data_IF_492693249786
#
_entry.id   IF_492693249786
#
_cell.length_a   1.000
_cell.length_b   1.000
_cell.length_c   1.000
_cell.angle_alpha   90.00
_cell.angle_beta   90.00
_cell.angle_gamma   90.00
#
_symmetry.space_group_name_H-M   'P 1'
#
loop_
_entity.id
_entity.type
_entity.pdbx_description
1 polymer ?
#
# COMPACT_ATOMS: atom_id res chain seq x y z
N UNK A 1 -45.15 -37.25 -19.03
CA UNK A 1 -45.30 -36.88 -17.02
C UNK A 1 -44.65 -38.22 -16.32
N UNK A 2 -43.46 -37.55 -15.90
CA UNK A 2 -42.45 -37.94 -14.77
C UNK A 2 -41.95 -37.36 -14.04
N UNK A 3 -42.12 -36.66 -13.33
CA UNK A 3 -41.41 -35.77 -12.18
C UNK A 3 -39.94 -36.42 -12.06
N UNK A 4 -38.89 -35.71 -12.40
CA UNK A 4 -37.74 -35.46 -11.09
C UNK A 4 -37.06 -34.79 -10.83
N UNK A 5 -37.14 -34.64 -9.43
CA UNK A 5 -36.95 -33.96 -8.01
C UNK A 5 -35.31 -33.68 -7.94
N UNK A 6 -35.71 -32.08 -8.08
CA UNK A 6 -34.51 -31.07 -7.37
C UNK A 6 -33.99 -31.70 -6.15
N UNK A 7 -32.98 -31.94 -6.10
CA UNK A 7 -32.24 -32.29 -4.66
C UNK A 7 -31.33 -31.27 -4.52
N UNK A 8 -31.15 -29.97 -3.81
CA UNK A 8 -30.51 -29.23 -3.41
C UNK A 8 -28.94 -29.80 -2.59
N UNK A 9 -27.64 -29.71 -2.87
CA UNK A 9 -26.89 -30.28 -1.74
C UNK A 9 -26.79 -28.99 -0.74
N UNK A 10 -26.59 -29.26 0.73
CA UNK A 10 -26.48 -28.91 1.89
C UNK A 10 -24.84 -28.22 2.42
N UNK A 11 -24.98 -27.23 2.83
CA UNK A 11 -23.50 -26.37 3.37
C UNK A 11 -23.01 -26.81 4.12
N UNK A 12 -21.75 -27.45 4.01
CA UNK A 12 -20.93 -28.02 4.78
C UNK A 12 -20.97 -26.79 6.24
N UNK A 13 -21.03 -26.66 7.46
CA UNK A 13 -20.96 -26.01 8.77
C UNK A 13 -18.97 -26.72 9.37
N UNK A 14 -18.42 -26.19 9.01
CA UNK A 14 -16.71 -25.62 9.35
C UNK A 14 -17.25 -25.36 10.94
N UNK A 15 -16.82 -26.43 12.14
CA UNK A 15 -16.87 -26.52 13.67
C UNK A 15 -15.13 -25.70 13.36
N UNK A 16 -14.96 -24.45 14.06
CA UNK A 16 -13.77 -23.86 14.65
C UNK A 16 -13.62 -24.67 15.79
N UNK A 17 -12.92 -25.18 16.39
CA UNK A 17 -12.47 -25.80 17.43
C UNK A 17 -10.84 -25.14 17.93
N UNK A 18 -11.10 -23.97 18.92
CA UNK A 18 -9.73 -23.38 19.63
C UNK A 18 -9.18 -24.16 20.59
N UNK A 19 -7.78 -23.72 20.03
CA UNK A 19 -6.81 -24.02 20.99
C UNK A 19 -6.64 -23.27 22.12
N UNK A 20 -6.05 -23.94 23.67
CA UNK A 20 -6.18 -23.88 24.94
C UNK A 20 -5.15 -22.27 25.07
N UNK A 21 -5.39 -21.15 25.81
CA UNK A 21 -4.82 -20.05 26.35
C UNK A 21 -3.88 -20.65 27.22
N UNK A 22 -2.38 -20.55 27.05
CA UNK A 22 -1.38 -20.39 27.62
C UNK A 22 -1.00 -19.27 28.57
N UNK A 23 -1.86 -19.61 29.56
CA UNK A 23 -1.35 -18.85 30.93
C UNK A 23 0.05 -18.87 31.66
N UNK A 24 0.73 -18.15 31.54
CA UNK A 24 2.22 -18.24 32.17
C UNK A 24 2.08 -16.60 33.25
N UNK A 25 1.43 -16.58 34.16
CA UNK A 25 2.41 -15.30 34.95
C UNK A 25 3.57 -15.33 35.17
N UNK A 26 4.04 -14.31 35.70
CA UNK A 26 5.77 -14.24 35.74
C UNK A 26 5.66 -14.16 37.12
N UNK A 27 7.02 -15.09 37.86
CA UNK A 27 7.38 -15.05 38.55
C UNK A 27 7.61 -14.36 40.31
N UNK A 28 7.40 -15.09 41.19
CA UNK A 28 7.63 -14.08 42.51
C UNK A 28 8.22 -12.94 42.71
N UNK A 29 7.96 -11.65 43.36
CA UNK A 29 8.84 -10.71 44.73
C UNK A 29 9.35 -11.76 45.54
N UNK A 30 10.82 -11.55 45.87
CA UNK A 30 11.29 -11.92 46.56
C UNK A 30 11.41 -11.03 47.56
N UNK A 31 11.46 -10.40 48.47
CA UNK A 31 11.97 -9.64 49.48
C UNK A 31 13.62 -10.01 49.97
N UNK A 32 13.70 -7.85 50.28
CA UNK A 32 15.01 -8.32 51.06
C UNK A 32 14.75 -6.87 52.03
N UNK A 33 15.39 -7.49 53.13
CA UNK A 33 14.55 -6.60 54.45
C UNK A 33 15.22 -5.27 54.81
N UNK A 34 14.95 -4.25 55.19
CA UNK A 34 15.32 -3.47 56.34
C UNK A 34 16.66 -3.18 56.63
N UNK A 35 16.88 -1.84 56.42
CA UNK A 35 17.80 -0.96 57.09
C UNK A 35 17.73 0.49 57.05
N UNK A 36 17.98 1.57 57.80
CA UNK A 36 17.57 2.64 58.38
C UNK A 36 17.46 3.73 57.42
N UNK A 37 16.60 4.59 57.89
CA UNK A 37 16.50 5.90 57.69
C UNK A 37 17.76 7.01 57.83
N UNK A 38 18.67 7.21 57.29
CA UNK A 38 18.96 8.33 57.23
C UNK A 38 19.06 9.30 56.12
N UNK A 39 18.50 10.20 55.61
CA UNK A 39 18.41 10.96 55.32
C UNK A 39 20.10 12.12 54.61
N UNK A 40 20.44 11.94 53.61
CA UNK A 40 21.31 12.96 53.00
C UNK A 40 20.89 14.00 52.23
N UNK A 41 21.40 14.99 52.56
CA UNK A 41 20.93 16.56 52.19
C UNK A 41 20.64 16.37 50.28
N UNK A 42 19.52 17.24 50.10
CA UNK A 42 19.12 17.76 48.66
C UNK A 42 20.63 17.73 47.84
N UNK A 43 20.67 16.92 47.22
CA UNK A 43 21.38 17.22 46.05
C UNK A 43 20.55 17.36 44.46
N UNK A 44 19.82 18.04 44.28
CA UNK A 44 19.35 18.24 43.03
C UNK A 44 20.49 17.77 41.65
N UNK A 45 20.82 16.85 40.90
CA UNK A 45 21.88 17.06 40.19
C UNK A 45 22.05 18.55 39.25
N UNK A 46 23.28 18.76 39.38
CA UNK A 46 23.46 19.88 38.32
C UNK A 46 22.87 20.00 37.14
N UNK A 47 21.88 21.22 37.08
CA UNK A 47 21.25 21.30 35.60
C UNK A 47 22.12 21.69 34.38
N UNK A 48 22.59 20.18 33.94
CA UNK A 48 23.32 20.03 32.73
C UNK A 48 22.48 20.72 31.41
N UNK A 49 22.77 21.68 30.76
CA UNK A 49 22.47 21.78 29.40
C UNK A 49 21.82 20.30 29.02
N UNK A 50 20.90 20.46 28.68
CA UNK A 50 20.46 19.27 27.24
C UNK A 50 21.03 19.07 26.29
N UNK A 51 22.17 18.09 26.00
CA UNK A 51 23.00 17.98 25.01
C UNK A 51 22.22 18.51 23.93
N UNK A 52 22.82 19.82 23.28
CA UNK A 52 22.54 20.48 22.00
C UNK A 52 22.31 19.55 21.24
N UNK A 53 21.24 18.33 20.55
CA UNK A 53 21.67 17.28 19.49
C UNK A 53 21.34 18.64 18.54
N UNK A 54 22.16 18.30 17.45
CA UNK A 54 22.26 19.00 16.39
C UNK A 54 21.12 19.05 15.71
N UNK A 55 20.87 20.05 15.34
CA UNK A 55 19.35 20.26 14.38
C UNK A 55 19.73 19.59 13.36
N UNK A 56 19.19 18.63 12.79
CA UNK A 56 19.44 17.71 11.74
C UNK A 56 19.79 18.19 10.54
N UNK A 57 20.91 17.85 9.79
CA UNK A 57 21.04 18.07 8.17
C UNK A 57 19.77 18.17 7.71
N UNK A 58 19.82 19.70 6.58
CA UNK A 58 18.41 20.02 5.88
C UNK A 58 17.41 18.24 5.46
N UNK A 59 16.39 17.73 5.40
CA UNK A 59 16.62 16.58 4.79
C UNK A 59 16.16 16.91 3.30
N UNK A 60 16.93 16.43 2.48
CA UNK A 60 17.10 16.05 1.54
C UNK A 60 16.05 14.75 0.94
N UNK A 61 15.36 15.28 -0.17
CA UNK A 61 14.32 13.82 -0.40
C UNK A 61 15.27 12.90 -1.03
N UNK A 62 15.51 11.62 -0.41
CA UNK A 62 15.90 10.63 -1.03
C UNK A 62 15.60 10.01 -2.30
N UNK A 63 14.32 10.72 -2.78
CA UNK A 63 12.94 10.04 -3.82
C UNK A 63 12.79 11.12 -3.77
N UNK A 64 12.14 10.58 -6.01
CA UNK A 64 10.76 11.58 -5.78
C UNK A 64 9.28 11.29 -6.28
N UNK A 65 8.72 11.08 -5.31
CA UNK A 65 7.27 11.00 -5.19
C UNK A 65 6.86 11.23 -6.47
N UNK A 66 5.83 9.78 -7.42
CA UNK A 66 5.42 9.75 -8.41
C UNK A 66 4.22 8.67 -8.90
N UNK A 67 3.01 8.86 -9.35
CA UNK A 67 3.00 7.29 -9.72
C UNK A 67 2.46 7.35 -11.07
N UNK A 68 2.79 5.97 -11.51
CA UNK A 68 3.62 5.37 -13.45
C UNK A 68 2.47 4.84 -13.66
N UNK A 69 2.44 5.06 -15.08
CA UNK A 69 1.28 4.49 -15.52
C UNK A 69 1.98 3.53 -16.59
N UNK A 70 1.98 2.04 -15.46
CA UNK A 70 2.09 0.82 -16.56
C UNK A 70 1.37 0.07 -17.01
N UNK A 71 -0.05 0.25 -17.81
CA UNK A 71 -0.53 -0.18 -18.84
C UNK A 71 0.05 -0.70 -20.31
N UNK A 72 0.08 -2.10 -20.21
CA UNK A 72 0.67 -2.13 -21.40
C UNK A 72 2.09 -2.12 -21.89
N UNK A 73 2.59 -2.05 -20.55
CA UNK A 73 4.02 -1.99 -20.26
C UNK A 73 4.35 -3.32 -20.11
N UNK A 74 5.47 -3.74 -20.35
CA UNK A 74 6.16 -5.21 -19.98
C UNK A 74 6.96 -4.80 -18.59
N UNK A 75 6.63 -5.70 -17.94
CA UNK A 75 7.04 -5.83 -16.34
C UNK A 75 7.41 -7.10 -16.43
N UNK A 76 8.80 -7.00 -15.24
CA UNK A 76 9.08 -8.59 -15.05
C UNK A 76 9.38 -8.72 -13.34
N UNK A 77 9.09 -10.39 -13.19
CA UNK A 77 9.25 -10.46 -12.11
C UNK A 77 10.70 -11.55 -12.01
N UNK A 78 11.46 -11.54 -10.85
CA UNK A 78 12.38 -12.63 -10.96
C UNK A 78 11.93 -13.20 -9.40
N UNK A 79 11.69 -13.94 -9.94
CA UNK A 79 11.53 -15.06 -8.08
C UNK A 79 9.79 -15.63 -7.88
N UNK A 80 9.45 -16.54 -8.11
CA UNK A 80 7.68 -17.12 -7.85
C UNK A 80 7.42 -17.32 -6.40
N UNK A 81 8.12 -16.50 -5.31
CA UNK A 81 8.11 -16.46 -3.75
C UNK A 81 6.39 -16.33 -3.72
N UNK A 82 6.09 -15.98 -2.22
CA UNK A 82 5.02 -15.46 -1.91
C UNK A 82 5.03 -13.67 -2.41
N UNK A 83 6.25 -13.14 -2.43
CA UNK A 83 6.34 -12.03 -2.67
C UNK A 83 6.36 -11.20 -4.25
N UNK A 84 7.33 -12.65 -4.92
CA UNK A 84 7.02 -12.66 -6.17
C UNK A 84 5.61 -12.58 -6.76
N UNK A 85 4.66 -13.51 -6.01
CA UNK A 85 3.04 -13.39 -6.78
C UNK A 85 2.47 -12.51 -6.24
N UNK A 86 2.76 -11.83 -5.45
CA UNK A 86 2.25 -10.79 -5.05
C UNK A 86 2.26 -9.10 -5.60
N UNK A 87 3.90 -9.48 -6.15
CA UNK A 87 3.28 -8.48 -6.97
C UNK A 87 3.44 -8.37 -8.43
N UNK A 88 3.37 -9.82 -8.94
CA UNK A 88 2.90 -10.49 -10.83
C UNK A 88 1.56 -9.94 -9.97
N UNK A 89 0.81 -10.06 -9.07
CA UNK A 89 -0.69 -9.79 -9.26
C UNK A 89 -0.93 -8.60 -9.36
N UNK A 90 -0.30 -7.21 -8.36
CA UNK A 90 -0.60 -5.64 -8.51
C UNK A 90 0.30 -5.14 -9.74
N UNK A 91 1.35 -5.54 -10.24
CA UNK A 91 1.47 -5.33 -11.57
C UNK A 91 0.15 -5.59 -12.92
N UNK A 92 -0.33 -6.76 -12.70
CA UNK A 92 -1.62 -6.99 -13.70
C UNK A 92 -3.05 -6.43 -13.57
N UNK A 93 -2.92 -5.56 -12.22
CA UNK A 93 -4.10 -4.65 -11.51
C UNK A 93 -3.75 -3.58 -12.06
N UNK A 94 -2.34 -3.56 -12.24
CA UNK A 94 -2.27 -1.94 -12.71
C UNK A 94 -2.26 -2.25 -14.42
N UNK A 95 -2.25 -3.15 -15.47
CA UNK A 95 -2.12 -3.58 -16.99
C UNK A 95 -0.83 -3.79 -17.20
N UNK A 96 -0.10 -4.18 -16.33
CA UNK A 96 1.09 -4.67 -16.99
C UNK A 96 1.15 -5.73 -17.73
N UNK A 97 2.08 -5.96 -18.96
CA UNK A 97 2.48 -7.00 -19.16
C UNK A 97 3.57 -7.66 -18.51
N UNK A 98 3.10 -8.91 -17.91
CA UNK A 98 4.02 -9.26 -16.59
C UNK A 98 4.66 -10.46 -17.34
N UNK A 99 5.85 -10.84 -17.41
CA UNK A 99 6.96 -11.88 -17.19
C UNK A 99 7.35 -12.14 -16.29
N UNK A 100 7.24 -13.75 -15.56
CA UNK A 100 7.77 -14.02 -14.29
C UNK A 100 8.76 -15.04 -15.14
N UNK A 101 10.08 -14.92 -14.55
CA UNK A 101 11.41 -15.71 -14.09
C UNK A 101 11.31 -16.48 -13.01
N UNK A 102 11.07 -17.47 -12.78
CA UNK A 102 11.20 -18.61 -12.09
C UNK A 102 11.11 -20.26 -11.77
N UNK A 103 12.15 -21.13 -11.65
CA UNK A 103 11.71 -21.94 -11.42
C UNK A 103 10.53 -23.24 -11.30
N UNK A 104 9.83 -23.72 -11.61
CA UNK A 104 8.41 -24.50 -11.89
C UNK A 104 8.26 -25.08 -10.07
N UNK A 105 9.75 -25.43 -9.77
CA UNK A 105 9.60 -26.26 -8.01
C UNK A 105 9.79 -25.12 -6.64
N UNK A 106 9.78 -23.81 -7.31
CA UNK A 106 10.15 -22.47 -6.62
C UNK A 106 9.04 -21.45 -6.64
N UNK A 107 7.96 -22.09 -7.38
CA UNK A 107 7.04 -21.05 -8.44
C UNK A 107 5.36 -21.47 -7.10
N UNK A 108 4.90 -20.77 -6.67
CA UNK A 108 3.81 -21.10 -5.80
C UNK A 108 2.69 -21.08 -7.12
N UNK A 109 1.66 -22.17 -6.71
CA UNK A 109 0.63 -22.47 -7.76
C UNK A 109 -0.59 -21.53 -7.99
N UNK A 110 -0.41 -20.38 -7.58
CA UNK A 110 -0.93 -19.01 -8.19
C UNK A 110 -0.53 -18.67 -9.24
N UNK A 111 0.67 -18.71 -9.41
CA UNK A 111 1.45 -18.24 -10.53
C UNK A 111 1.30 -19.00 -11.81
N UNK A 112 1.31 -20.24 -11.37
CA UNK A 112 0.65 -21.71 -12.78
C UNK A 112 -0.85 -20.94 -13.09
N UNK A 113 -1.42 -21.06 -12.60
CA UNK A 113 -2.83 -20.46 -12.56
C UNK A 113 -3.02 -19.55 -14.06
N UNK A 114 -2.40 -18.54 -13.12
CA UNK A 114 -2.13 -17.26 -13.99
C UNK A 114 -1.53 -17.07 -15.51
N UNK A 115 -0.36 -18.49 -15.22
CA UNK A 115 0.17 -18.31 -16.47
C UNK A 115 -0.69 -19.56 -17.24
N UNK A 116 -0.97 -20.47 -17.21
CA UNK A 116 -2.40 -20.81 -17.84
C UNK A 116 -3.38 -20.49 -18.10
N UNK A 117 -4.10 -18.87 -17.41
CA UNK A 117 -4.92 -18.50 -17.93
C UNK A 117 -4.54 -17.51 -18.80
N UNK A 118 -2.94 -17.45 -19.46
CA UNK A 118 -2.45 -16.43 -20.45
C UNK A 118 -2.42 -15.04 -19.96
N UNK A 119 -2.30 -14.77 -18.53
CA UNK A 119 -2.51 -13.32 -17.98
C UNK A 119 -0.98 -13.37 -17.34
N UNK A 120 0.58 -13.82 -17.75
CA UNK A 120 1.09 -13.60 -17.57
C UNK A 120 1.80 -14.69 -18.62
N UNK A 121 3.29 -14.22 -19.26
CA UNK A 121 4.39 -15.06 -19.38
C UNK A 121 5.32 -15.88 -18.35
N UNK A 122 5.41 -17.10 -18.73
CA UNK A 122 6.05 -17.81 -17.61
C UNK A 122 7.51 -18.50 -18.08
N UNK A 123 8.84 -17.88 -18.08
CA UNK A 123 10.29 -18.53 -18.18
C UNK A 123 10.63 -19.08 -17.00
N UNK A 124 10.06 -20.39 -17.12
CA UNK A 124 10.52 -21.79 -15.89
C UNK A 124 11.97 -21.73 -15.83
N UNK A 125 12.50 -21.17 -15.35
CA UNK A 125 14.21 -20.53 -14.97
C UNK A 125 14.81 -19.61 -14.42
N UNK A 126 15.75 -19.67 -14.05
CA UNK A 126 16.37 -18.15 -13.47
C UNK A 126 16.86 -17.23 -14.45
N UNK A 127 17.05 -16.04 -14.48
CA UNK A 127 18.18 -15.19 -14.92
C UNK A 127 18.95 -15.51 -15.66
N UNK A 128 19.17 -14.70 -17.07
CA UNK A 128 20.02 -15.08 -18.27
C UNK A 128 20.23 -13.26 -18.54
N UNK A 129 21.71 -12.60 -19.03
CA UNK A 129 21.68 -12.00 -19.52
C UNK A 129 20.62 -11.34 -20.46
N UNK A 130 20.34 -9.98 -20.52
CA UNK A 130 19.63 -10.19 -21.54
C UNK A 130 17.87 -10.24 -21.63
N UNK A 131 17.52 -10.91 -20.61
CA UNK A 131 16.13 -11.28 -20.50
C UNK A 131 15.50 -9.57 -20.17
N UNK A 132 15.77 -8.74 -19.34
CA UNK A 132 15.21 -7.58 -19.06
C UNK A 132 15.52 -6.61 -20.21
N UNK A 133 15.64 -6.88 -21.58
CA UNK A 133 15.16 -6.56 -22.89
C UNK A 133 13.97 -5.83 -23.19
N UNK A 134 13.63 -4.79 -23.34
CA UNK A 134 12.56 -3.80 -23.05
C UNK A 134 11.67 -3.73 -22.26
N UNK A 135 12.20 -4.56 -21.06
CA UNK A 135 11.21 -4.01 -20.09
C UNK A 135 11.00 -2.51 -19.79
N UNK A 136 10.09 -2.33 -18.84
CA UNK A 136 10.27 -0.96 -18.10
C UNK A 136 10.21 -0.93 -16.59
N UNK A 137 9.76 -2.19 -15.79
CA UNK A 137 10.41 -2.67 -14.91
C UNK A 137 10.44 -3.45 -14.65
N UNK A 138 10.84 -3.84 -13.65
CA UNK A 138 12.06 -5.18 -13.18
C UNK A 138 11.31 -5.12 -11.64
N UNK A 139 11.47 -6.14 -11.05
CA UNK A 139 11.77 -6.75 -9.33
C UNK A 139 12.16 -7.62 -9.22
N UNK A 140 13.33 -7.93 -8.42
CA UNK A 140 13.47 -8.72 -8.09
C UNK A 140 13.47 -9.52 -7.09
N UNK A 141 12.22 -10.31 -6.61
CA UNK A 141 12.02 -11.22 -5.46
C UNK A 141 12.23 -12.53 -5.02
N UNK A 142 13.12 -13.06 -5.85
CA UNK A 142 14.19 -13.80 -4.77
C UNK A 142 15.59 -13.35 -5.17
N UNK A 143 16.01 -12.64 -3.72
CA UNK A 143 17.42 -11.86 -3.70
C UNK A 143 18.38 -12.99 -3.38
N UNK A 144 18.21 -14.34 -3.05
CA UNK A 144 19.34 -15.00 -2.58
C UNK A 144 20.65 -15.61 -3.53
N UNK A 145 20.71 -14.58 -4.61
CA UNK A 145 22.12 -14.70 -5.48
C UNK A 145 22.48 -13.11 -5.54
N UNK A 146 23.63 -12.82 -4.73
CA UNK A 146 24.04 -11.26 -4.45
C UNK A 146 25.03 -11.31 -5.91
N UNK A 147 25.12 -12.24 -7.01
CA UNK A 147 25.41 -12.17 -8.52
C UNK A 147 24.77 -11.65 -9.46
N UNK A 148 23.70 -12.09 -9.27
CA UNK A 148 22.34 -12.47 -10.11
C UNK A 148 21.71 -11.01 -9.97
N UNK A 149 21.62 -10.33 -8.52
CA UNK A 149 21.02 -9.13 -8.29
C UNK A 149 22.07 -8.35 -8.77
N UNK A 150 23.28 -8.30 -8.62
CA UNK A 150 24.46 -7.25 -9.15
C UNK A 150 23.90 -6.95 -10.93
N UNK A 151 24.13 -8.19 -11.27
CA UNK A 151 24.25 -8.14 -12.71
C UNK A 151 22.36 -7.71 -13.47
N UNK A 152 21.35 -7.93 -12.62
CA UNK A 152 19.98 -7.20 -13.23
C UNK A 152 19.95 -5.69 -13.25
N UNK A 153 20.76 -5.35 -12.23
CA UNK A 153 21.15 -3.78 -11.42
C UNK A 153 22.10 -3.56 -12.45
N UNK A 154 23.08 -3.79 -12.73
CA UNK A 154 23.86 -3.32 -13.45
C UNK A 154 22.67 -2.86 -15.27
N UNK A 155 22.46 -4.47 -15.41
CA UNK A 155 21.99 -4.53 -16.52
C UNK A 155 20.79 -3.41 -16.96
N UNK A 156 19.68 -3.00 -15.41
CA UNK A 156 18.94 -2.16 -15.63
C UNK A 156 19.57 -0.39 -15.83
N UNK A 157 20.34 -0.47 -14.78
CA UNK A 157 21.01 0.92 -15.49
C UNK A 157 21.25 1.19 -16.57
N UNK A 158 21.87 0.59 -17.53
CA UNK A 158 22.43 0.46 -18.78
C UNK A 158 21.27 0.44 -19.44
N UNK A 159 19.93 0.15 -19.58
CA UNK A 159 18.66 0.14 -20.23
C UNK A 159 17.82 1.33 -19.42
N UNK A 160 17.81 1.94 -18.61
CA UNK A 160 17.24 2.73 -17.75
C UNK A 160 16.04 2.35 -17.63
N UNK A 161 15.82 1.16 -17.10
CA UNK A 161 14.83 0.25 -16.64
C UNK A 161 15.04 0.72 -15.41
N UNK A 162 13.29 0.89 -14.60
CA UNK A 162 12.78 0.92 -13.38
C UNK A 162 13.50 -0.61 -12.74
N UNK A 163 14.11 -0.56 -11.81
CA UNK A 163 14.67 -1.44 -10.92
C UNK A 163 14.39 -1.73 -9.31
N UNK A 164 13.79 -2.76 -8.84
CA UNK A 164 13.63 -2.77 -7.52
C UNK A 164 14.07 -4.34 -6.69
N UNK A 165 15.34 -4.36 -6.15
CA UNK A 165 15.58 -5.30 -5.67
C UNK A 165 15.21 -5.35 -3.85
N UNK A 166 14.41 -6.32 -3.84
CA UNK A 166 13.26 -6.59 -2.62
C UNK A 166 15.02 -6.77 -1.41
N UNK A 167 14.51 -5.60 -0.73
CA UNK A 167 14.92 -5.89 0.66
C UNK A 167 16.94 -5.38 0.56
N UNK A 168 17.33 -4.80 -1.07
CA UNK A 168 18.84 -4.42 -1.09
C UNK A 168 18.36 -2.99 -1.97
N UNK A 169 18.28 -2.38 -0.62
CA UNK A 169 17.89 -0.56 -1.19
C UNK A 169 18.88 -0.15 -2.67
N UNK A 170 20.56 -0.43 -1.94
CA UNK A 170 21.28 0.28 -2.81
C UNK A 170 21.21 -0.49 -4.20
N UNK A 171 20.87 -1.68 -4.85
CA UNK A 171 20.09 -1.75 -5.85
C UNK A 171 18.89 -1.55 -6.51
N UNK A 172 18.39 -0.65 -5.74
CA UNK A 172 17.17 -0.52 -6.21
C UNK A 172 17.39 1.33 -6.93
N UNK A 173 16.18 1.64 -7.92
CA UNK A 173 16.40 2.88 -8.38
C UNK A 173 15.05 3.25 -8.47
N UNK A 174 14.21 2.69 -7.82
CA UNK A 174 12.73 2.69 -7.06
C UNK A 174 12.96 2.17 -6.06
N UNK A 175 11.73 2.98 -5.19
CA UNK A 175 11.18 1.77 -4.20
C UNK A 175 9.78 1.61 -4.29
N UNK A 176 9.27 0.33 -3.42
CA UNK A 176 7.96 -0.28 -3.47
C UNK A 176 7.31 0.49 -2.32
N UNK A 177 6.04 1.40 -1.86
CA UNK A 177 6.02 2.13 -0.88
C UNK A 177 4.90 1.13 -0.01
N UNK A 178 4.21 1.79 0.77
CA UNK A 178 3.39 0.59 1.83
C UNK A 178 1.81 1.73 1.29
N UNK A 179 0.92 0.89 0.33
CA UNK A 179 -0.20 1.37 -0.40
C UNK A 179 -1.21 1.16 0.30
N UNK A 180 -1.93 1.94 0.06
CA UNK A 180 -3.50 2.17 0.35
C UNK A 180 -4.09 2.72 -0.61
N UNK A 181 -5.63 1.99 -0.66
CA UNK A 181 -6.21 1.60 -1.96
C UNK A 181 -7.69 2.03 -1.36
N UNK A 182 -8.18 3.19 -1.66
CA UNK A 182 -9.66 3.07 -1.46
C UNK A 182 -10.34 3.76 -1.94
N UNK A 183 -11.69 3.13 -3.03
CA UNK A 183 -12.04 3.90 -4.61
C UNK A 183 -10.81 4.54 -5.23
N UNK A 184 -10.91 5.85 -5.80
CA UNK A 184 -10.23 6.61 -6.44
C UNK A 184 -9.23 6.93 -6.00
N UNK A 185 -9.21 6.72 -4.09
CA UNK A 185 -7.78 7.59 -3.46
C UNK A 185 -7.36 6.49 -3.62
N UNK A 186 -5.80 6.96 -3.87
CA UNK A 186 -4.13 5.99 -3.77
C UNK A 186 -3.34 6.55 -2.62
N UNK A 187 -3.02 6.02 -1.37
CA UNK A 187 -2.01 6.91 -0.67
C UNK A 187 -0.58 6.14 -0.15
N UNK A 188 0.49 6.11 -1.13
CA UNK A 188 1.67 5.90 -0.95
C UNK A 188 2.30 6.21 0.35
N UNK A 189 2.25 5.10 1.52
CA UNK A 189 3.61 6.01 2.30
C UNK A 189 5.48 5.18 2.48
N UNK A 190 6.23 5.96 2.57
CA UNK A 190 7.42 5.85 2.14
C UNK A 190 8.34 5.87 2.99
N UNK A 191 9.40 5.46 3.62
CA UNK A 191 10.53 5.68 4.47
C UNK A 191 11.29 5.88 3.59
N UNK A 192 11.88 5.84 2.67
CA UNK A 192 12.68 5.73 1.71
C UNK A 192 14.25 4.56 2.47
N UNK A 193 12.84 3.68 2.52
CA UNK A 193 14.04 2.39 3.42
C UNK A 193 14.66 2.18 4.44
N UNK A 194 14.10 3.43 4.98
CA UNK A 194 14.66 3.57 6.90
C UNK A 194 14.12 3.01 7.49
N UNK A 195 12.42 2.79 7.89
CA UNK A 195 11.81 1.67 8.41
C UNK A 195 10.35 1.72 7.66
N UNK A 196 10.50 -0.12 7.03
CA UNK A 196 9.58 -1.09 6.37
C UNK A 196 8.25 -1.00 7.17
N UNK A 197 8.64 -1.33 8.63
CA UNK A 197 7.81 -1.49 9.73
C UNK A 197 6.90 -0.31 10.11
N UNK A 198 7.67 1.00 9.97
CA UNK A 198 6.79 2.17 9.96
C UNK A 198 6.04 2.40 8.98
N UNK A 199 6.22 2.13 7.92
CA UNK A 199 5.75 2.21 6.61
C UNK A 199 4.39 1.76 6.64
N UNK A 200 4.29 0.06 6.66
CA UNK A 200 3.07 -0.86 7.28
C UNK A 200 2.52 -0.18 8.34
N UNK A 201 2.92 -0.04 9.44
CA UNK A 201 2.02 0.83 10.49
C UNK A 201 1.44 1.97 10.41
N UNK A 202 1.45 2.40 9.17
CA UNK A 202 1.10 4.07 8.93
C UNK A 202 0.18 3.79 7.92
N UNK A 203 0.40 2.97 6.69
CA UNK A 203 -0.84 2.45 6.22
C UNK A 203 -1.82 1.68 6.88
N UNK A 204 -1.76 0.69 7.82
CA UNK A 204 -2.42 -0.33 8.81
C UNK A 204 -3.28 1.10 9.66
N UNK A 205 -3.24 1.94 10.49
CA UNK A 205 -3.79 3.10 11.06
C UNK A 205 -4.47 4.11 10.02
N UNK A 206 -3.96 3.69 8.72
CA UNK A 206 -4.69 5.07 7.85
C UNK A 206 -6.10 3.89 6.92
N UNK A 207 -5.60 2.96 6.85
CA UNK A 207 -6.99 2.02 6.20
C UNK A 207 -7.88 1.54 7.67
N UNK A 208 -7.53 1.94 8.61
CA UNK A 208 -8.47 1.67 9.67
C UNK A 208 -9.50 2.84 9.68
N UNK A 209 -10.73 2.80 9.58
CA UNK A 209 -11.64 3.98 9.95
C UNK A 209 -11.62 4.09 11.26
N UNK A 210 -11.85 3.30 12.26
CA UNK A 210 -11.73 3.60 13.51
C UNK A 210 -10.93 4.95 13.95
N UNK A 211 -9.69 4.82 13.47
CA UNK A 211 -8.67 5.69 13.71
C UNK A 211 -7.82 6.96 12.65
N UNK A 212 -8.74 6.48 11.42
CA UNK A 212 -8.45 7.55 10.61
C UNK A 212 -9.51 7.95 9.58
N UNK A 213 -10.34 9.36 9.84
CA UNK A 213 -11.04 9.57 9.31
C UNK A 213 -11.08 10.39 7.82
N UNK A 214 -9.66 10.53 7.66
CA UNK A 214 -9.29 11.18 6.51
C UNK A 214 -9.93 10.41 5.17
N UNK A 215 -9.96 9.02 5.11
CA UNK A 215 -10.28 8.17 3.83
C UNK A 215 -11.56 8.31 3.73
N UNK A 216 -12.53 8.26 4.35
CA UNK A 216 -13.93 8.80 4.52
C UNK A 216 -14.32 9.64 3.48
N UNK A 217 -13.36 10.79 3.05
CA UNK A 217 -13.48 11.03 1.51
C UNK A 217 -13.29 10.17 0.68
N UNK A 218 -12.77 9.49 0.34
CA UNK A 218 -12.75 8.53 -1.07
C UNK A 218 -14.28 7.67 -1.59
N UNK A 219 -14.66 7.62 -0.16
CA UNK A 219 -16.40 6.97 -0.39
C UNK A 219 -16.91 7.82 -1.91
N UNK A 220 -16.92 9.59 -1.39
CA UNK A 220 -17.44 10.22 -1.98
C UNK A 220 -17.31 10.96 -3.59
N UNK A 221 -15.73 10.16 -3.65
CA UNK A 221 -15.11 10.37 -5.21
C UNK A 221 -16.00 9.99 -6.25
N UNK A 222 -16.87 8.83 -6.75
CA UNK A 222 -17.39 8.73 -7.75
C UNK A 222 -18.77 9.74 -7.85
N UNK A 223 -19.38 9.92 -6.86
CA UNK A 223 -20.22 11.78 -7.08
C UNK A 223 -19.53 12.93 -7.10
N UNK A 224 -18.44 12.90 -6.54
CA UNK A 224 -17.55 14.14 -7.23
C UNK A 224 -17.22 14.36 -9.13
N UNK A 225 -17.16 12.61 -8.87
CA UNK A 225 -16.95 12.81 -10.80
C UNK A 225 -18.38 13.15 -11.50
N UNK A 226 -19.26 12.78 -10.58
CA UNK A 226 -20.54 12.57 -11.82
C UNK A 226 -20.84 14.20 -11.87
N UNK A 227 -20.83 14.85 -10.33
CA UNK A 227 -20.95 16.36 -10.27
C UNK A 227 -20.03 17.20 -11.44
N UNK A 228 -18.84 16.77 -11.37
CA UNK A 228 -17.88 17.32 -12.66
C UNK A 228 -18.40 17.36 -13.78
N UNK A 229 -18.85 16.07 -14.11
CA UNK A 229 -18.97 15.73 -15.39
C UNK A 229 -20.60 16.72 -15.67
N UNK A 230 -21.74 16.89 -15.09
CA UNK A 230 -22.77 17.90 -14.96
C UNK A 230 -22.25 19.48 -14.82
N UNK A 231 -21.36 19.77 -14.00
CA UNK A 231 -21.21 21.39 -14.24
C UNK A 231 -19.99 21.28 -15.37
N UNK A 232 -19.42 20.52 -16.09
CA UNK A 232 -19.24 21.06 -16.81
C UNK A 232 -19.75 21.56 -18.18
N UNK A 233 -20.91 20.10 -18.32
CA UNK A 233 -22.10 19.91 -19.25
C UNK A 233 -22.78 21.46 -18.91
N UNK A 234 -23.15 22.20 -18.45
CA UNK A 234 -23.67 23.30 -17.74
C UNK A 234 -22.47 24.18 -18.26
N UNK A 235 -21.67 24.51 -18.53
CA UNK A 235 -20.15 25.04 -18.62
C UNK A 235 -20.50 26.44 -17.68
N UNK A 236 -20.36 25.88 -16.27
CA UNK A 236 -20.75 26.93 -15.36
C UNK A 236 -18.97 27.25 -14.61
N UNK A 237 -18.60 28.43 -15.04
CA UNK A 237 -17.41 28.77 -14.52
C UNK A 237 -16.90 28.55 -13.20
N UNK A 238 -16.98 27.54 -12.89
CA UNK A 238 -16.42 26.84 -11.54
C UNK A 238 -14.75 27.04 -11.34
N UNK A 239 -13.92 27.98 -10.33
CA UNK A 239 -12.55 27.89 -9.99
C UNK A 239 -12.19 26.63 -9.19
N UNK A 240 -10.91 26.32 -9.20
CA UNK A 240 -10.66 25.28 -8.48
C UNK A 240 -10.19 25.12 -7.07
N UNK A 241 -10.42 26.46 -6.70
CA UNK A 241 -10.63 26.52 -4.76
C UNK A 241 -12.04 26.60 -4.69
N UNK A 242 -13.43 26.98 -5.17
CA UNK A 242 -14.43 26.70 -5.10
C UNK A 242 -15.05 25.44 -5.12
N UNK A 243 -14.23 24.60 -5.71
CA UNK A 243 -14.38 22.68 -5.81
C UNK A 243 -14.25 22.55 -5.05
N UNK A 244 -12.77 22.79 -4.29
CA UNK A 244 -12.31 22.47 -2.79
C UNK A 244 -13.03 22.84 -1.39
N UNK A 245 -13.69 24.53 -1.50
CA UNK A 245 -14.31 24.98 -0.72
C UNK A 245 -15.47 24.26 -0.25
N UNK A 246 -16.32 24.03 -1.54
CA UNK A 246 -17.50 23.40 -1.58
C UNK A 246 -17.43 21.77 -1.33
N UNK A 247 -17.00 20.97 -0.87
CA UNK A 247 -16.47 19.66 -0.50
C UNK A 247 -16.36 19.93 1.03
N UNK A 248 -17.21 19.48 1.46
CA UNK A 248 -17.66 19.85 3.21
C UNK A 248 -18.51 18.91 3.74
N UNK A 249 -17.55 18.55 5.52
CA UNK A 249 -18.74 17.81 6.03
C UNK A 249 -19.91 17.36 5.90
N UNK A 250 -20.51 18.22 5.71
CA UNK A 250 -22.08 18.37 5.54
C UNK A 250 -22.56 17.47 4.51
N UNK A 251 -21.89 17.62 3.22
CA UNK A 251 -21.95 17.10 2.37
C UNK A 251 -21.88 15.48 2.33
N UNK A 252 -20.53 15.24 2.99
CA UNK A 252 -20.09 13.65 3.47
C UNK A 252 -21.00 13.16 4.39
N UNK A 253 -21.64 13.68 5.41
CA UNK A 253 -22.54 13.40 6.32
C UNK A 253 -23.67 12.63 5.84
N UNK A 254 -24.34 13.82 4.72
CA UNK A 254 -25.51 13.61 4.04
C UNK A 254 -25.23 12.45 2.91
N UNK A 255 -24.28 12.05 2.38
CA UNK A 255 -24.34 10.81 1.39
C UNK A 255 -23.50 9.33 2.52
N UNK A 256 -22.57 9.37 3.77
CA UNK A 256 -22.63 8.50 4.46
C UNK A 256 -24.54 8.02 5.06
N UNK A 257 -25.27 9.04 5.22
CA UNK A 257 -26.59 8.42 5.82
C UNK A 257 -27.47 8.25 4.57
N UNK A 258 -27.47 7.50 3.27
CA UNK A 258 -27.49 7.40 2.59
C UNK A 258 -28.39 7.94 1.43
N UNK A 259 -28.53 9.12 1.67
CA UNK A 259 -29.24 10.63 0.68
C UNK A 259 -28.22 10.82 -0.24
N UNK A 260 -27.57 10.13 -1.12
CA UNK A 260 -26.37 10.76 -2.34
C UNK A 260 -26.94 11.34 -3.05
N UNK A 261 -28.62 11.22 -2.95
CA UNK A 261 -29.13 12.54 -4.05
C UNK A 261 -29.06 13.63 -3.61
N UNK A 262 -29.53 13.87 -2.31
CA UNK A 262 -29.41 15.11 -1.46
C UNK A 262 -28.24 15.56 -1.52
N UNK A 263 -27.04 14.79 -1.17
CA UNK A 263 -25.67 14.99 -0.88
C UNK A 263 -25.52 15.68 -2.13
N UNK A 264 -25.67 15.39 -3.63
CA UNK A 264 -24.82 15.53 -4.48
C UNK A 264 -25.76 17.26 -4.71
N UNK A 265 -26.98 17.17 -4.58
CA UNK A 265 -27.99 18.27 -5.02
C UNK A 265 -27.38 19.43 -4.41
N UNK A 266 -27.32 19.41 -2.78
CA UNK A 266 -26.02 20.81 -1.93
C UNK A 266 -24.81 21.30 -2.72
N UNK A 267 -24.03 19.81 -3.07
CA UNK A 267 -22.88 20.28 -3.63
C UNK A 267 -22.97 20.91 -5.42
N UNK A 268 -24.07 20.68 -5.97
CA UNK A 268 -23.82 21.49 -6.90
C UNK A 268 -25.02 22.66 -7.30
N UNK A 269 -25.73 23.02 -5.75
CA UNK A 269 -26.23 23.95 -5.44
C UNK A 269 -24.83 25.28 -5.04
N UNK A 270 -24.22 24.66 -4.38
CA UNK A 270 -23.09 25.38 -3.87
C UNK A 270 -22.49 25.53 -4.61
N UNK A 271 -21.70 25.14 -6.17
CA UNK A 271 -21.36 25.49 -7.11
C UNK A 271 -21.66 26.24 -7.82
N UNK A 272 -22.98 26.47 -8.51
CA UNK A 272 -23.98 26.91 -9.05
C UNK A 272 -23.77 28.83 -8.15
N UNK A 273 -24.04 28.90 -6.88
CA UNK A 273 -23.70 30.11 -5.99
C UNK A 273 -22.23 30.72 -6.39
N UNK A 274 -21.42 29.86 -6.48
CA UNK A 274 -20.33 30.25 -6.79
C UNK A 274 -19.51 30.47 -7.57
N UNK A 275 -20.25 30.08 -8.74
CA UNK A 275 -20.47 30.56 -10.18
C UNK A 275 -20.89 31.52 -10.24
N UNK A 276 -21.80 32.18 -9.96
CA UNK A 276 -22.79 33.16 -9.82
C UNK A 276 -21.97 34.72 -8.92
N UNK A 277 -21.03 34.64 -8.54
CA UNK A 277 -20.22 35.63 -7.40
C UNK A 277 -19.00 35.89 -8.57
#
# INVERSE_FOLDING_TARGET
MRKRSQTTPASPTISFSTPPVNTRRPASVTSWTNRPKTHPADSSPPNQPLQHYPLKEKFVPAYYPIFVDIRDRKCIVFGGNSEGERKVRYLLDCGGEVTLFSPEDEALPGLAELASEGKITWERRKYQSGDIAGAWIVIVADTSSEETNNAIEAESRDRNVLCNVMDVTPLCNFIAPAIIHRQDVTVAVSTAGSSPALARRLRERMTDQDYCQCLRWADIGPMLADVRVEVRGRKLPVAPDDWAESITNQILEQFESGDKDGARAMLVSALEEKASN
#
